data_IF_515843373426
#
_entry.id   IF_515843373426
#
_cell.length_a   1.000
_cell.length_b   1.000
_cell.length_c   1.000
_cell.angle_alpha   90.00
_cell.angle_beta   90.00
_cell.angle_gamma   90.00
#
_symmetry.space_group_name_H-M   'P 1'
#
loop_
_entity.id
_entity.type
_entity.pdbx_description
1 polymer ?
#
# COMPACT_ATOMS: atom_id res chain seq x y z
N UNK A 1 -10.51 0.44 -11.31
CA UNK A 1 -10.92 -1.15 -10.52
C UNK A 1 -11.93 -1.92 -11.28
N UNK A 2 -12.70 -1.08 -12.51
CA UNK A 2 -13.36 -1.81 -13.72
C UNK A 2 -12.94 -2.46 -14.86
N UNK A 3 -12.10 -1.17 -14.93
CA UNK A 3 -10.83 -1.72 -16.42
C UNK A 3 -9.94 -3.06 -16.15
N UNK A 4 -9.32 -3.13 -14.58
CA UNK A 4 -8.86 -4.39 -14.44
C UNK A 4 -9.53 -5.48 -13.21
N UNK A 5 -10.40 -5.50 -13.76
CA UNK A 5 -11.63 -6.26 -12.44
C UNK A 5 -11.24 -8.19 -13.08
N UNK A 6 -10.58 -8.55 -14.01
CA UNK A 6 -10.56 -9.79 -14.02
C UNK A 6 -9.37 -10.58 -13.55
N UNK A 7 -9.93 -11.69 -13.40
CA UNK A 7 -8.63 -12.38 -12.58
C UNK A 7 -7.25 -12.70 -12.40
N UNK A 8 -6.65 -11.91 -13.31
CA UNK A 8 -5.42 -11.42 -13.50
C UNK A 8 -4.58 -10.97 -13.49
N UNK A 9 -5.83 -9.68 -13.12
CA UNK A 9 -5.26 -8.06 -12.64
C UNK A 9 -4.72 -8.12 -11.07
N UNK A 10 -3.71 -7.20 -10.89
CA UNK A 10 -3.45 -6.91 -9.50
C UNK A 10 -3.37 -5.00 -9.88
N UNK A 11 -4.14 -4.59 -8.71
CA UNK A 11 -4.21 -3.44 -8.54
C UNK A 11 -3.24 -2.89 -7.18
N UNK A 12 -2.36 -2.28 -7.88
CA UNK A 12 -1.42 -1.70 -6.56
C UNK A 12 -1.77 -0.48 -6.06
N UNK A 13 -2.45 0.13 -4.91
CA UNK A 13 -2.69 1.67 -4.43
C UNK A 13 -0.97 1.62 -3.78
N UNK A 14 -0.69 2.39 -3.91
CA UNK A 14 0.84 2.84 -3.66
C UNK A 14 0.86 4.64 -2.80
N UNK A 15 0.98 4.44 -1.67
CA UNK A 15 0.75 6.03 -1.08
C UNK A 15 -0.57 6.80 -1.64
N UNK A 16 -1.37 5.80 -1.66
CA UNK A 16 -2.62 6.20 -1.80
C UNK A 16 -3.83 6.33 -0.32
N UNK A 17 -3.46 7.37 0.94
CA UNK A 17 -3.55 7.00 1.99
C UNK A 17 -4.48 7.78 1.96
N UNK A 18 -4.72 8.73 1.10
CA UNK A 18 -6.24 9.64 0.97
C UNK A 18 -7.50 8.90 0.86
N UNK A 19 -7.77 7.91 0.12
CA UNK A 19 -8.66 6.54 0.03
C UNK A 19 -9.34 6.30 1.54
N UNK A 20 -8.36 6.02 2.49
CA UNK A 20 -8.49 5.72 3.40
C UNK A 20 -9.55 7.12 4.42
N UNK A 21 -8.99 7.90 4.09
CA UNK A 21 -10.00 9.16 4.88
C UNK A 21 -11.60 9.13 3.53
N UNK A 22 -11.83 8.75 2.43
CA UNK A 22 -13.18 8.79 2.20
C UNK A 22 -13.64 7.86 2.09
N UNK A 23 -14.92 7.27 2.48
CA UNK A 23 -16.19 6.75 2.47
C UNK A 23 -16.35 6.23 1.51
N UNK A 24 -16.38 6.50 0.47
CA UNK A 24 -16.89 6.31 -1.11
C UNK A 24 -16.00 5.06 -0.97
N UNK A 25 -14.70 5.80 -1.20
CA UNK A 25 -13.53 4.84 -1.63
C UNK A 25 -13.54 3.73 -0.66
N UNK A 26 -13.50 4.05 0.55
CA UNK A 26 -13.80 2.46 1.52
C UNK A 26 -14.32 1.80 1.64
N UNK A 27 -15.68 2.04 0.98
CA UNK A 27 -16.85 0.63 0.45
C UNK A 27 -16.89 0.41 -0.75
N UNK A 28 -15.83 0.85 -1.67
CA UNK A 28 -15.66 0.00 -2.45
C UNK A 28 -14.42 -1.17 -2.46
N UNK A 29 -13.49 -0.43 -1.57
CA UNK A 29 -12.37 -1.21 -1.23
C UNK A 29 -13.00 -2.40 0.16
N UNK A 30 -13.75 -2.32 0.43
CA UNK A 30 -14.26 -3.35 1.07
C UNK A 30 -14.79 -4.38 0.33
N UNK A 31 -15.83 -3.95 -0.76
CA UNK A 31 -16.66 -4.47 -1.69
C UNK A 31 -15.65 -5.78 -2.33
N UNK A 32 -14.45 -4.67 -2.90
CA UNK A 32 -13.31 -4.99 -3.48
C UNK A 32 -12.37 -6.67 -2.73
N UNK A 33 -12.35 -6.60 -1.48
CA UNK A 33 -11.44 -7.34 -0.55
C UNK A 33 -12.69 -8.29 0.54
N UNK A 34 -14.08 -8.76 -0.08
CA UNK A 34 -14.95 -9.14 0.52
C UNK A 34 -13.96 -10.63 0.02
N UNK A 35 -14.36 -11.36 1.16
CA UNK A 35 -14.10 -13.08 1.16
C UNK A 35 -14.86 -13.54 0.79
N UNK A 36 -16.35 -13.32 0.32
CA UNK A 36 -17.42 -13.77 -0.22
C UNK A 36 -16.91 -14.85 -1.55
N UNK A 37 -17.54 -15.91 -2.37
CA UNK A 37 -17.35 -16.19 -3.42
C UNK A 37 -17.48 -15.13 -4.67
N UNK A 38 -18.24 -13.90 -4.35
CA UNK A 38 -18.36 -13.15 -5.31
C UNK A 38 -18.25 -11.73 -5.30
N UNK A 39 -17.03 -10.88 -5.30
CA UNK A 39 -17.00 -9.69 -5.12
C UNK A 39 -17.86 -8.58 -6.11
N UNK A 40 -18.87 -7.99 -5.40
CA UNK A 40 -19.56 -7.14 -6.68
C UNK A 40 -19.59 -5.76 -5.93
N UNK A 41 -18.72 -5.21 -6.21
CA UNK A 41 -18.70 -3.35 -6.18
C UNK A 41 -19.81 -2.84 -7.10
N UNK A 42 -20.67 -2.13 -6.14
CA UNK A 42 -21.40 -1.28 -6.63
C UNK A 42 -21.34 0.24 -5.96
N UNK A 43 -22.03 1.24 -6.88
CA UNK A 43 -21.94 2.94 -6.20
C UNK A 43 -23.14 3.47 -6.66
N UNK A 44 -23.81 4.22 -5.33
CA UNK A 44 -25.23 4.79 -5.91
C UNK A 44 -25.05 6.13 -6.06
N UNK A 45 -24.19 6.67 -6.74
CA UNK A 45 -23.47 7.85 -7.21
C UNK A 45 -24.26 8.20 -8.60
N UNK A 46 -24.81 9.53 -8.96
CA UNK A 46 -24.91 9.28 -10.26
C UNK A 46 -24.42 10.17 -10.78
N UNK A 47 -22.82 9.85 -11.03
CA UNK A 47 -21.64 10.96 -11.48
C UNK A 47 -21.84 10.50 -12.59
N UNK A 48 -21.80 12.08 -13.49
CA UNK A 48 -22.03 12.18 -14.58
C UNK A 48 -20.67 12.24 -15.33
N UNK A 49 -19.65 11.93 -15.30
CA UNK A 49 -17.92 11.16 -15.23
C UNK A 49 -18.04 9.97 -15.63
N UNK A 50 -19.09 9.15 -14.71
CA UNK A 50 -18.89 7.70 -14.59
C UNK A 50 -19.80 6.93 -15.92
N UNK A 51 -21.17 8.14 -16.06
CA UNK A 51 -21.83 7.48 -17.31
C UNK A 51 -21.01 7.85 -18.66
N UNK A 52 -20.51 9.09 -18.46
CA UNK A 52 -19.69 9.51 -19.88
C UNK A 52 -18.59 8.66 -20.12
N UNK A 53 -18.00 7.78 -19.24
CA UNK A 53 -17.40 6.65 -19.58
C UNK A 53 -17.56 4.95 -19.55
N UNK A 54 -18.77 5.42 -19.59
CA UNK A 54 -19.80 3.96 -19.86
C UNK A 54 -19.28 3.01 -18.71
N UNK A 55 -19.33 3.47 -17.74
CA UNK A 55 -18.44 2.47 -16.69
C UNK A 55 -20.24 1.99 -15.53
N UNK A 56 -20.40 0.85 -15.71
CA UNK A 56 -21.63 0.32 -15.24
C UNK A 56 -21.49 0.36 -13.37
N UNK A 57 -22.92 0.59 -12.98
CA UNK A 57 -23.10 1.23 -11.86
C UNK A 57 -22.83 -0.59 -10.88
N UNK A 58 -22.26 -0.70 -11.31
CA UNK A 58 -22.16 -2.32 -10.62
C UNK A 58 -20.82 -2.94 -11.47
N UNK A 59 -20.21 -4.11 -10.68
CA UNK A 59 -19.21 -4.95 -11.64
C UNK A 59 -18.48 -5.99 -10.80
N UNK A 60 -18.60 -7.06 -11.22
CA UNK A 60 -17.98 -8.14 -10.13
C UNK A 60 -16.24 -7.86 -10.77
N UNK A 61 -15.92 -7.89 -9.25
CA UNK A 61 -14.27 -7.74 -9.53
C UNK A 61 -13.56 -9.15 -8.78
N UNK A 62 -12.75 -9.71 -9.97
CA UNK A 62 -11.99 -10.89 -9.44
C UNK A 62 -10.65 -10.61 -9.30
N UNK A 63 -9.83 -9.49 -9.73
CA UNK A 63 -8.75 -9.40 -9.46
C UNK A 63 -8.28 -9.23 -7.90
N UNK A 64 -7.04 -9.59 -7.75
CA UNK A 64 -6.40 -8.83 -6.73
C UNK A 64 -5.40 -7.67 -6.29
N UNK A 65 -5.88 -7.23 -4.99
CA UNK A 65 -5.58 -5.68 -4.15
C UNK A 65 -4.40 -6.07 -3.19
N UNK A 66 -2.86 -4.95 -4.14
CA UNK A 66 -2.09 -4.45 -2.83
C UNK A 66 -2.04 -3.01 -2.67
N UNK A 67 -2.21 -2.85 -1.26
CA UNK A 67 -2.55 -1.76 -0.59
C UNK A 67 -1.03 -1.47 0.46
N UNK A 68 -0.08 -0.41 -0.05
CA UNK A 68 1.10 0.01 0.72
C UNK A 68 0.58 1.25 1.17
N UNK A 69 0.57 1.53 2.44
CA UNK A 69 0.58 2.35 3.75
C UNK A 69 1.59 3.26 4.15
N UNK A 70 1.68 4.39 4.35
CA UNK A 70 2.92 5.23 5.75
C UNK A 70 1.41 4.87 7.09
N UNK A 71 0.73 4.65 6.80
CA UNK A 71 -0.40 4.79 8.06
C UNK A 71 0.00 3.69 9.39
N UNK A 72 0.21 3.89 10.37
CA UNK A 72 0.47 3.00 11.53
C UNK A 72 -1.48 3.17 11.71
N UNK A 73 -1.72 1.88 11.40
CA UNK A 73 -3.10 1.55 12.25
C UNK A 73 -3.43 2.02 13.71
N UNK A 74 -2.52 1.90 14.68
CA UNK A 74 -2.77 1.59 16.08
C UNK A 74 -2.79 3.60 16.41
N UNK A 75 -2.51 4.01 15.54
CA UNK A 75 -2.13 5.62 16.18
C UNK A 75 -2.96 6.15 15.46
N UNK A 76 -3.91 5.88 14.56
CA UNK A 76 -5.12 6.44 14.35
C UNK A 76 -6.18 7.04 15.40
N UNK A 77 -6.27 8.04 15.43
CA UNK A 77 -7.45 8.82 17.01
C UNK A 77 -8.84 8.41 16.61
N UNK A 78 -9.10 8.72 14.90
CA UNK A 78 -10.21 8.70 14.69
C UNK A 78 -11.29 7.08 14.85
N UNK A 79 -12.04 7.07 15.70
CA UNK A 79 -12.80 5.39 16.41
C UNK A 79 -13.16 4.98 14.50
N UNK A 80 -13.81 5.89 14.24
CA UNK A 80 -14.76 5.42 12.62
C UNK A 80 -13.16 4.78 12.26
N UNK A 81 -12.30 5.46 11.56
CA UNK A 81 -11.40 5.18 10.70
C UNK A 81 -10.80 3.80 11.15
N UNK A 82 -10.68 3.63 12.67
CA UNK A 82 -10.00 2.29 12.85
C UNK A 82 -10.94 1.07 12.78
N UNK A 83 -12.36 1.52 12.79
CA UNK A 83 -13.28 0.14 13.05
C UNK A 83 -13.32 0.34 11.21
N UNK A 84 -13.02 0.50 10.52
CA UNK A 84 -12.80 0.45 8.97
C UNK A 84 -11.57 0.10 8.54
N UNK A 85 -10.67 0.48 9.36
CA UNK A 85 -9.02 -0.24 9.16
C UNK A 85 -8.91 -1.72 9.38
N UNK A 86 -9.90 -1.80 10.85
CA UNK A 86 -9.75 -3.61 10.64
C UNK A 86 -10.52 -4.27 10.36
N UNK A 87 -12.15 -3.69 9.32
CA UNK A 87 -12.51 -4.23 8.64
C UNK A 87 -11.58 -4.56 7.29
N UNK A 88 -10.95 -4.00 6.67
CA UNK A 88 -9.90 -4.11 5.64
C UNK A 88 -8.76 -4.96 6.17
N UNK A 89 -8.48 -5.30 7.23
CA UNK A 89 -7.55 -6.01 7.60
C UNK A 89 -7.77 -7.39 7.96
N UNK A 90 -9.15 -7.17 8.30
CA UNK A 90 -9.46 -9.11 8.23
C UNK A 90 -10.07 -9.35 7.44
N UNK A 91 -9.75 -8.95 5.95
CA UNK A 91 -10.00 -9.20 4.59
C UNK A 91 -9.17 -9.33 3.86
N UNK A 92 -7.40 -9.56 4.42
CA UNK A 92 -6.56 -9.30 3.70
C UNK A 92 -5.38 -9.65 4.51
N UNK A 93 -4.39 -9.86 3.98
CA UNK A 93 -3.09 -10.13 4.87
C UNK A 93 -2.73 -8.76 4.79
N UNK A 94 -2.25 -8.81 6.23
CA UNK A 94 -1.58 -7.30 6.66
C UNK A 94 0.28 -8.05 7.14
N UNK A 95 0.77 -7.05 6.30
CA UNK A 95 2.22 -7.16 6.38
C UNK A 95 2.70 -5.87 7.09
N UNK A 96 3.09 -5.84 8.51
CA UNK A 96 3.60 -4.90 8.82
C UNK A 96 5.10 -4.96 8.43
N UNK A 97 5.49 -4.45 7.73
CA UNK A 97 7.26 -3.94 7.83
C UNK A 97 7.95 -2.83 8.45
N UNK A 98 7.28 -2.41 9.37
CA UNK A 98 7.94 -1.29 10.45
C UNK A 98 9.38 -1.57 11.15
N UNK A 99 10.41 -0.92 11.16
CA UNK A 99 11.76 -1.47 11.47
C UNK A 99 11.63 -0.92 12.92
N UNK A 100 11.79 -1.73 14.18
CA UNK A 100 11.25 -0.78 15.14
C UNK A 100 12.56 0.14 15.98
N UNK A 101 14.15 -1.29 15.76
CA UNK A 101 15.19 -1.32 16.18
C UNK A 101 16.09 -0.64 15.25
N UNK A 102 17.05 0.60 15.65
CA UNK A 102 17.90 1.01 15.20
C UNK A 102 18.89 -0.10 14.06
N UNK A 103 19.19 -1.05 15.05
CA UNK A 103 19.82 -2.40 14.33
C UNK A 103 19.03 -3.10 13.09
N UNK A 104 17.85 -3.09 12.83
CA UNK A 104 17.31 -3.26 12.15
C UNK A 104 16.74 -2.46 10.96
N UNK A 105 16.90 -0.91 11.35
CA UNK A 105 17.06 -0.28 10.03
C UNK A 105 18.04 -0.57 9.37
N UNK A 106 19.52 -0.40 10.23
CA UNK A 106 20.93 -0.63 9.61
C UNK A 106 21.31 -1.84 8.57
N UNK A 107 20.55 -2.73 9.46
CA UNK A 107 20.28 -4.13 8.02
C UNK A 107 19.74 -3.59 7.39
N UNK A 108 18.55 -3.50 7.12
CA UNK A 108 17.41 -3.22 6.08
C UNK A 108 18.81 -2.02 5.12
N UNK A 109 19.25 -0.73 5.51
CA UNK A 109 20.00 -0.12 4.35
C UNK A 109 21.12 -0.85 3.88
N UNK A 110 21.89 -1.75 4.67
CA UNK A 110 22.85 -2.62 3.93
C UNK A 110 22.31 -3.51 3.04
N UNK A 111 21.08 -4.12 3.54
CA UNK A 111 20.64 -5.31 2.37
C UNK A 111 20.07 -4.42 1.18
N UNK A 112 19.47 -3.33 1.37
CA UNK A 112 19.13 -2.11 0.15
C UNK A 112 20.03 -1.60 -0.79
N UNK A 113 21.06 -1.30 -0.24
CA UNK A 113 22.34 -0.63 -1.06
C UNK A 113 23.76 -1.54 -1.30
N UNK A 114 23.68 -3.37 -0.96
CA UNK A 114 23.95 -4.08 -1.86
C UNK A 114 23.26 -5.19 -2.97
N UNK A 115 22.03 -5.48 -2.69
CA UNK A 115 21.19 -5.98 -3.37
C UNK A 115 20.44 -5.10 -4.55
N UNK A 116 20.31 -3.91 -4.06
CA UNK A 116 19.72 -3.14 -5.15
C UNK A 116 20.40 -1.65 -6.25
N UNK A 117 21.91 -2.59 -5.47
CA UNK A 117 23.09 -1.63 -6.35
C UNK A 117 22.75 -0.37 -6.58
N UNK A 118 22.38 0.63 -5.32
CA UNK A 118 21.78 1.20 -5.23
C UNK A 118 23.02 2.85 -5.57
N UNK A 119 23.94 2.55 -5.79
CA UNK A 119 25.57 3.03 -6.20
C UNK A 119 26.27 3.07 -7.30
N UNK A 120 25.99 1.93 -8.34
CA UNK A 120 26.50 1.32 -9.22
C UNK A 120 26.73 2.58 -10.41
N UNK A 121 25.43 3.21 -10.49
CA UNK A 121 25.62 3.37 -11.49
C UNK A 121 26.36 5.40 -11.46
N UNK A 122 26.38 5.51 -10.17
CA UNK A 122 27.36 6.48 -9.64
C UNK A 122 28.98 6.08 -9.78
N UNK A 123 29.44 4.98 -10.32
CA UNK A 123 30.86 4.34 -10.41
C UNK A 123 31.52 3.81 -8.80
N UNK A 124 30.29 3.92 -7.79
CA UNK A 124 30.82 3.87 -6.37
C UNK A 124 30.78 2.09 -6.15
N UNK A 125 32.29 1.54 -5.81
CA UNK A 125 32.35 0.32 -5.72
C UNK A 125 32.10 0.27 -4.48
N UNK A 126 32.38 -1.52 -4.03
CA UNK A 126 31.84 -1.67 -2.92
C UNK A 126 32.06 -1.19 -1.43
N UNK A 127 33.50 -0.87 -1.64
CA UNK A 127 34.25 -0.13 -0.33
C UNK A 127 33.65 1.23 -0.16
N UNK A 128 33.23 2.31 -0.74
CA UNK A 128 32.86 3.13 -1.31
C UNK A 128 31.25 3.26 -0.86
N UNK A 129 30.50 1.97 -0.52
CA UNK A 129 29.14 1.89 -0.31
C UNK A 129 29.26 1.63 1.14
N UNK A 130 30.29 0.80 1.65
CA UNK A 130 30.26 0.54 3.27
C UNK A 130 30.22 1.90 3.66
N UNK A 131 31.62 2.82 3.14
CA UNK A 131 32.37 4.01 4.23
C UNK A 131 30.78 5.27 3.84
N UNK A 132 30.30 5.44 2.87
CA UNK A 132 28.91 6.28 3.02
C UNK A 132 27.81 5.37 3.64
N UNK A 133 27.40 4.32 4.11
CA UNK A 133 26.32 3.50 4.90
C UNK A 133 26.90 3.74 6.22
N UNK A 134 28.10 3.25 6.44
CA UNK A 134 28.49 3.73 8.11
C UNK A 134 28.59 5.21 8.28
N UNK A 135 29.11 6.16 7.89
CA UNK A 135 28.89 7.31 7.51
C UNK A 135 27.20 7.82 8.34
N UNK A 136 26.68 7.84 7.33
CA UNK A 136 25.17 7.68 7.68
C UNK A 136 24.59 7.42 8.92
N UNK A 137 25.17 6.23 9.18
CA UNK A 137 24.14 5.41 10.28
C UNK A 137 25.37 6.31 11.49
N UNK A 138 26.79 6.25 11.51
CA UNK A 138 26.96 7.17 12.61
C UNK A 138 26.79 8.76 12.66
N UNK A 139 26.22 9.31 11.81
CA UNK A 139 25.52 10.22 11.73
C UNK A 139 24.11 10.65 12.95
N UNK A 140 23.22 9.45 12.81
CA UNK A 140 21.42 8.67 13.11
C UNK A 140 21.99 8.69 14.67
N UNK A 141 22.92 8.67 15.08
CA UNK A 141 23.53 8.12 16.52
C UNK A 141 23.45 9.61 17.02
N UNK A 142 23.94 10.86 16.56
CA UNK A 142 24.15 12.38 17.08
C UNK A 142 23.19 12.49 17.26
#
# INVERSE_FOLDING_TARGET
>A
MYEYSDENSVLVFDDCDSILFDDVALNLLKGALDSGKTRKISWLSESRVLKQEDIPTSFLFKGSVIFITNLKFDQVKSQRLKDHLEALQSRCHYLDLTLDTMRDKVLRIRQIAKQGQMFEDLGIGEIGTEIIIDFQIGRAHV
#
